data_IF_733832500669
#
_entry.id   IF_733832500669
#
_cell.length_a   1.000
_cell.length_b   1.000
_cell.length_c   1.000
_cell.angle_alpha   90.00
_cell.angle_beta   90.00
_cell.angle_gamma   90.00
#
_symmetry.space_group_name_H-M   'P 1'
#
loop_
_entity.id
_entity.type
_entity.pdbx_description
1 polymer ?
#
# COMPACT_ATOMS: atom_id res chain seq x y z
N UNK A 1 10.79 12.06 4.24
CA UNK A 1 9.87 13.66 4.80
C UNK A 1 9.97 14.59 4.91
N UNK A 2 9.03 15.43 4.84
CA UNK A 2 7.57 15.16 4.77
C UNK A 2 6.80 15.10 3.83
N UNK A 3 7.00 15.15 2.69
CA UNK A 3 6.17 14.87 1.64
C UNK A 3 6.29 13.48 0.66
N UNK A 4 7.47 13.02 0.85
CA UNK A 4 7.64 11.70 0.24
C UNK A 4 8.38 10.58 1.39
N UNK A 5 8.06 9.22 1.44
CA UNK A 5 9.28 8.54 1.74
C UNK A 5 8.73 6.99 0.79
N UNK A 6 9.89 6.42 0.91
CA UNK A 6 9.90 4.57 -0.11
C UNK A 6 10.28 3.96 1.11
N UNK A 7 9.40 2.88 1.04
CA UNK A 7 10.07 1.46 1.54
C UNK A 7 10.09 0.63 0.63
N UNK A 8 11.27 0.00 0.76
CA UNK A 8 11.83 -1.28 0.08
C UNK A 8 12.08 -2.57 0.92
N UNK A 9 11.80 -3.39 0.35
CA UNK A 9 12.04 -5.28 1.60
C UNK A 9 13.14 -5.52 0.40
N UNK A 10 14.14 -5.65 1.73
CA UNK A 10 15.54 -6.21 1.59
C UNK A 10 15.33 -7.80 1.75
N UNK A 11 14.66 -8.37 2.46
CA UNK A 11 14.03 -9.64 2.88
C UNK A 11 13.02 -10.14 2.96
N UNK A 12 12.53 -10.91 2.66
CA UNK A 12 11.23 -11.30 2.80
C UNK A 12 10.74 -12.51 1.53
N UNK A 13 9.48 -12.32 1.29
CA UNK A 13 8.43 -13.55 0.43
C UNK A 13 8.58 -13.03 -0.79
N UNK A 14 8.44 -11.57 -0.75
CA UNK A 14 8.63 -10.67 -2.51
C UNK A 14 10.27 -10.64 -2.59
N UNK A 15 10.26 -10.94 -4.39
CA UNK A 15 11.03 -11.01 -4.90
C UNK A 15 11.85 -9.56 -5.02
N UNK A 16 10.46 -8.64 -5.03
CA UNK A 16 11.08 -6.79 -4.95
C UNK A 16 9.43 -6.32 -4.70
N UNK A 17 10.13 -5.69 -3.28
CA UNK A 17 8.70 -4.65 -2.81
C UNK A 17 9.20 -3.46 -2.87
N UNK A 18 8.67 -2.19 -3.45
CA UNK A 18 8.58 -1.00 -3.36
C UNK A 18 7.76 -0.53 -3.01
N UNK A 19 7.57 0.43 -1.93
CA UNK A 19 6.18 1.16 -1.63
C UNK A 19 6.31 2.60 -1.03
N UNK A 20 5.84 3.60 -2.20
CA UNK A 20 6.01 4.80 -2.44
C UNK A 20 5.05 5.23 -1.59
N UNK A 21 5.05 5.95 -0.54
CA UNK A 21 4.14 6.94 0.51
C UNK A 21 4.59 8.67 -0.31
N UNK A 22 3.17 9.09 -0.61
CA UNK A 22 2.98 10.95 -0.79
C UNK A 22 1.97 11.39 0.11
N UNK A 23 2.87 12.54 0.26
CA UNK A 23 1.51 13.21 1.30
C UNK A 23 1.75 14.69 0.97
N UNK A 24 0.03 15.14 0.65
CA UNK A 24 -0.07 16.80 -0.13
C UNK A 24 -1.00 17.03 1.15
N UNK A 25 -0.95 18.43 1.54
CA UNK A 25 -2.24 19.57 2.13
C UNK A 25 -3.11 19.28 0.89
N UNK A 26 -4.30 19.26 1.94
CA UNK A 26 -5.55 19.35 0.77
C UNK A 26 -6.69 19.29 1.51
N UNK A 27 -7.58 20.36 1.47
CA UNK A 27 -8.56 21.16 1.87
C UNK A 27 -8.64 21.12 3.34
N UNK A 28 -7.45 21.53 4.16
CA UNK A 28 -7.59 21.45 5.47
C UNK A 28 -6.79 20.35 6.13
N UNK A 29 -6.45 19.46 5.52
CA UNK A 29 -6.23 17.84 5.65
C UNK A 29 -5.03 17.25 4.83
N UNK A 30 -4.30 16.11 5.27
CA UNK A 30 -3.40 15.39 4.17
C UNK A 30 -4.40 14.66 3.14
N UNK A 31 -4.26 14.30 1.62
CA UNK A 31 -3.73 13.52 1.14
C UNK A 31 -2.77 12.80 0.82
N UNK A 32 -3.10 10.99 1.47
CA UNK A 32 -2.19 10.56 1.26
C UNK A 32 -2.38 9.40 0.05
N UNK A 33 -1.27 9.23 -0.68
CA UNK A 33 -1.30 8.16 -1.83
C UNK A 33 -0.20 7.00 -1.49
N UNK A 34 -0.51 5.75 -1.44
CA UNK A 34 0.45 4.93 -1.34
C UNK A 34 0.15 4.09 -2.88
N UNK A 35 1.52 4.15 -3.17
CA UNK A 35 2.09 3.32 -4.86
C UNK A 35 2.60 1.59 -4.43
N UNK A 36 2.35 0.51 -4.78
CA UNK A 36 3.38 -0.48 -4.63
C UNK A 36 3.90 -1.00 -5.79
N UNK A 37 5.23 -1.50 -5.89
CA UNK A 37 5.65 -2.32 -7.02
C UNK A 37 5.67 -3.78 -6.16
N UNK A 38 5.25 -5.27 -6.99
CA UNK A 38 6.06 -5.95 -6.30
C UNK A 38 6.13 -6.88 -7.18
N UNK A 39 6.74 -7.68 -6.68
CA UNK A 39 7.17 -9.06 -7.66
C UNK A 39 7.21 -10.09 -6.32
N UNK A 40 6.38 -11.28 -7.32
CA UNK A 40 6.59 -12.79 -6.24
C UNK A 40 7.39 -13.63 -6.92
N UNK A 41 7.94 -14.46 -6.00
CA UNK A 41 8.68 -15.57 -6.27
C UNK A 41 7.68 -16.49 -7.41
N UNK A 42 8.04 -17.01 -8.35
CA UNK A 42 6.94 -18.20 -9.33
C UNK A 42 7.57 -19.00 -8.75
N UNK A 43 6.92 -20.03 -7.75
CA UNK A 43 6.73 -21.08 -7.32
C UNK A 43 6.22 -22.27 -8.53
N UNK A 44 6.72 -23.14 -8.70
CA UNK A 44 6.76 -23.84 -9.83
C UNK A 44 5.45 -24.57 -10.33
N UNK A 45 4.32 -24.20 -9.51
CA UNK A 45 2.99 -25.54 -10.17
C UNK A 45 1.58 -24.14 -10.30
N UNK A 46 1.94 -22.92 -9.97
CA UNK A 46 0.30 -22.27 -10.42
C UNK A 46 0.67 -20.55 -11.01
N UNK A 47 1.26 -19.78 -12.08
CA UNK A 47 1.54 -18.52 -11.93
C UNK A 47 -0.01 -17.72 -11.91
N UNK A 48 -0.66 -18.39 -12.46
CA UNK A 48 -2.26 -17.75 -12.16
C UNK A 48 -3.07 -17.40 -11.53
N UNK A 49 -3.46 -18.73 -10.63
CA UNK A 49 -4.10 -19.07 -9.05
C UNK A 49 -2.92 -17.51 -8.26
N UNK A 50 -1.77 -17.84 -8.23
CA UNK A 50 -1.24 -16.86 -7.09
C UNK A 50 -1.17 -15.89 -7.32
N UNK A 51 -0.76 -15.21 -8.49
CA UNK A 51 -0.91 -13.99 -8.91
C UNK A 51 -2.26 -13.13 -8.46
N UNK A 52 -3.33 -13.81 -8.77
CA UNK A 52 -5.03 -13.30 -8.62
C UNK A 52 -5.17 -13.06 -6.42
N UNK A 53 -4.72 -14.34 -5.92
CA UNK A 53 -4.75 -14.20 -4.99
C UNK A 53 -3.50 -13.04 -4.02
N UNK A 54 -2.24 -12.92 -4.16
CA UNK A 54 -1.67 -12.05 -3.97
C UNK A 54 -2.24 -10.54 -4.35
N UNK A 55 -2.52 -10.45 -5.63
CA UNK A 55 -2.99 -9.06 -6.05
C UNK A 55 -4.59 -9.48 -5.02
N UNK A 56 -5.32 -9.41 -4.00
CA UNK A 56 -6.28 -9.77 -3.72
C UNK A 56 -6.05 -9.49 -2.01
N UNK A 57 -4.94 -10.22 -1.55
CA UNK A 57 -4.09 -9.75 -0.33
C UNK A 57 -3.42 -8.20 -0.18
N UNK A 58 -2.34 -7.91 -1.58
CA UNK A 58 -2.24 -6.20 -1.14
C UNK A 58 -3.41 -5.40 -1.29
N UNK A 59 -4.44 -6.00 -2.13
CA UNK A 59 -5.49 -4.89 -2.03
C UNK A 59 -6.23 -4.80 -0.68
N UNK A 60 -6.43 -5.88 -0.34
CA UNK A 60 -7.11 -6.24 1.37
C UNK A 60 -6.18 -5.49 2.60
N UNK A 61 -4.85 -5.32 2.03
CA UNK A 61 -3.90 -4.72 3.47
C UNK A 61 -4.26 -3.59 2.92
N UNK A 62 -4.11 -2.55 1.66
CA UNK A 62 -3.97 -1.52 1.75
C UNK A 62 -6.45 -0.82 1.89
N UNK A 63 -6.75 -1.40 1.84
CA UNK A 63 -8.15 -1.60 2.16
C UNK A 63 -8.12 -1.12 3.90
N UNK A 64 -7.78 -2.30 4.74
CA UNK A 64 -8.02 -1.97 5.82
C UNK A 64 -6.96 -0.75 6.60
N UNK A 65 -5.98 -0.63 5.81
CA UNK A 65 -4.59 0.38 6.25
C UNK A 65 -5.38 1.92 5.76
N UNK A 66 -6.42 2.19 4.82
CA UNK A 66 -7.19 3.48 4.80
C UNK A 66 -8.36 3.24 5.65
N UNK A 67 -8.63 2.40 5.87
CA UNK A 67 -10.00 2.06 7.08
C UNK A 67 -9.18 2.65 8.54
N UNK A 68 -8.28 2.10 8.75
CA UNK A 68 -7.71 2.85 10.19
C UNK A 68 -7.09 3.86 9.99
N UNK A 69 -6.28 4.50 8.99
CA UNK A 69 -5.78 5.93 8.97
C UNK A 69 -7.22 7.23 9.23
N UNK A 70 -8.49 6.66 8.66
CA UNK A 70 -9.54 7.42 8.75
C UNK A 70 -10.40 7.30 9.97
N UNK A 71 -9.99 6.26 10.60
CA UNK A 71 -10.70 6.12 12.11
C UNK A 71 -9.87 6.85 13.31
N UNK A 72 -8.22 6.55 13.21
CA UNK A 72 -7.21 7.17 13.82
C UNK A 72 -7.15 8.81 13.94
N UNK A 73 -7.20 8.96 12.20
CA UNK A 73 -7.44 10.70 11.74
C UNK A 73 -8.52 10.82 11.24
N UNK A 74 -9.53 11.05 11.59
CA UNK A 74 -11.36 11.49 11.51
C UNK A 74 -10.71 12.58 10.38
N UNK A 75 -10.54 13.16 9.54
CA UNK A 75 -10.14 14.45 8.91
C UNK A 75 -11.29 15.24 9.43
N UNK A 76 -10.55 16.61 9.70
CA UNK A 76 -11.86 17.76 10.40
C UNK A 76 -12.51 18.19 8.67
N UNK A 77 -13.69 17.52 8.60
CA UNK A 77 -14.22 18.56 7.93
C UNK A 77 -14.78 17.91 6.47
N UNK A 78 -15.57 16.55 6.09
CA UNK A 78 -16.56 16.81 5.23
C UNK A 78 -17.62 16.51 5.70
N UNK A 79 -18.50 17.11 5.98
CA UNK A 79 -19.83 17.53 5.91
C UNK A 79 -19.69 17.82 3.70
#
# INVERSE_FOLDING_TARGET
PPYLFVDAQRRGPYRKWVHTHRFVADNGGTRMSDQVVYQVPGWLLAPLIERHFVRRNVEMIFQYRRERILEIFPGEGQG
#
